data_IF_952292486141
#
_entry.id   IF_952292486141
#
_cell.length_a   1.000
_cell.length_b   1.000
_cell.length_c   1.000
_cell.angle_alpha   90.00
_cell.angle_beta   90.00
_cell.angle_gamma   90.00
#
_symmetry.space_group_name_H-M   'P 1'
#
loop_
_entity.id
_entity.type
_entity.pdbx_description
1 polymer ?
#
# COMPACT_ATOMS: atom_id res chain seq x y z
N UNK A 1 -17.27 -21.12 9.45
CA UNK A 1 -16.08 -21.15 9.11
C UNK A 1 -15.77 -21.71 7.85
N UNK A 2 -15.66 -23.25 8.35
CA UNK A 2 -14.98 -24.28 7.55
C UNK A 2 -15.79 -24.24 6.13
N UNK A 3 -16.78 -24.19 6.03
CA UNK A 3 -17.26 -24.45 4.68
C UNK A 3 -17.86 -23.35 3.52
N UNK A 4 -16.81 -21.59 4.29
CA UNK A 4 -16.29 -20.76 2.86
C UNK A 4 -15.42 -21.19 2.28
N UNK A 5 -14.29 -21.54 3.26
CA UNK A 5 -13.36 -22.13 2.79
C UNK A 5 -12.91 -22.84 1.44
N UNK A 6 -13.76 -23.81 2.07
CA UNK A 6 -14.37 -24.59 0.66
C UNK A 6 -14.71 -24.21 -0.23
N UNK A 7 -15.58 -23.27 -0.47
CA UNK A 7 -15.87 -22.96 -1.76
C UNK A 7 -14.95 -22.09 -2.65
N UNK A 8 -14.32 -21.27 -1.48
CA UNK A 8 -13.00 -20.59 -1.88
C UNK A 8 -12.07 -21.33 -2.44
N UNK A 9 -11.64 -22.42 -2.25
CA UNK A 9 -10.95 -23.35 -2.66
C UNK A 9 -11.55 -23.97 -4.13
N UNK A 10 -13.31 -24.15 -4.48
CA UNK A 10 -13.74 -24.42 -5.88
C UNK A 10 -13.36 -23.05 -6.61
N UNK A 11 -13.46 -21.95 -6.31
CA UNK A 11 -13.78 -20.74 -7.59
C UNK A 11 -12.02 -21.16 -7.96
N UNK A 12 -11.28 -21.07 -6.75
CA UNK A 12 -9.24 -21.01 -7.20
C UNK A 12 -9.37 -22.30 -8.22
N UNK A 13 -9.91 -23.43 -8.13
CA UNK A 13 -9.76 -24.29 -9.21
C UNK A 13 -10.06 -24.10 -10.42
N UNK A 14 -11.13 -23.27 -10.54
CA UNK A 14 -11.61 -23.06 -11.97
C UNK A 14 -10.79 -21.71 -12.76
N UNK A 15 -10.13 -20.93 -11.86
CA UNK A 15 -9.32 -19.71 -12.51
C UNK A 15 -7.79 -20.65 -13.01
N UNK A 16 -7.17 -21.50 -12.37
CA UNK A 16 -6.52 -22.24 -13.17
C UNK A 16 -7.02 -23.48 -14.27
N UNK A 17 -8.17 -23.91 -14.58
CA UNK A 17 -7.86 -24.30 -15.57
C UNK A 17 -8.39 -23.45 -16.64
N UNK A 18 -8.34 -22.49 -16.60
CA UNK A 18 -8.36 -21.62 -17.95
C UNK A 18 -6.60 -21.46 -18.59
N UNK A 19 -5.70 -21.29 -17.48
CA UNK A 19 -4.42 -20.97 -17.72
C UNK A 19 -3.59 -22.46 -18.21
N UNK A 20 -4.23 -23.81 -17.58
CA UNK A 20 -4.04 -25.44 -18.22
C UNK A 20 -4.11 -25.06 -19.46
N UNK A 21 -4.90 -24.87 -20.22
CA UNK A 21 -4.94 -24.93 -21.57
C UNK A 21 -4.02 -24.82 -22.42
N UNK A 22 -2.63 -24.57 -22.44
CA UNK A 22 -1.48 -24.55 -23.28
C UNK A 22 -0.69 -25.75 -22.51
N UNK A 23 -1.06 -26.59 -22.23
CA UNK A 23 0.06 -27.77 -21.95
C UNK A 23 -0.69 -29.44 -21.64
N UNK A 24 -1.16 -29.05 -23.06
CA UNK A 24 -1.81 -30.25 -23.03
C UNK A 24 -1.90 -31.14 -24.81
N UNK A 25 -0.55 -31.36 -25.06
CA UNK A 25 -0.53 -32.52 -26.25
C UNK A 25 0.78 -33.67 -25.67
N UNK A 26 -0.17 -34.53 -24.82
CA UNK A 26 0.27 -35.97 -25.10
C UNK A 26 -0.62 -36.76 -24.00
N UNK A 27 -1.36 -37.26 -24.48
CA UNK A 27 -2.37 -38.89 -23.38
C UNK A 27 -3.20 -38.48 -22.34
N UNK A 28 -4.02 -39.63 -21.93
CA UNK A 28 -5.27 -39.05 -21.77
C UNK A 28 -6.16 -39.21 -20.95
N UNK A 29 -7.37 -38.62 -21.07
CA UNK A 29 -8.90 -38.75 -20.69
C UNK A 29 -9.29 -39.50 -19.37
N UNK A 30 -8.31 -40.73 -18.58
CA UNK A 30 -8.62 -41.21 -17.50
C UNK A 30 -8.64 -40.47 -15.93
N UNK A 31 -7.86 -40.00 -16.34
CA UNK A 31 -7.95 -38.87 -14.55
C UNK A 31 -8.38 -37.39 -15.22
N UNK A 32 -9.09 -37.25 -16.08
CA UNK A 32 -10.13 -36.07 -15.78
C UNK A 32 -11.53 -36.80 -15.54
N UNK A 33 -12.08 -38.29 -15.69
CA UNK A 33 -13.48 -38.64 -15.30
C UNK A 33 -13.59 -39.17 -13.82
N UNK A 34 -12.15 -38.98 -13.00
CA UNK A 34 -12.23 -39.08 -11.84
C UNK A 34 -12.10 -38.02 -10.99
N UNK A 35 -11.51 -36.92 -11.16
CA UNK A 35 -11.86 -35.59 -10.92
C UNK A 35 -13.36 -35.07 -11.07
N UNK A 36 -14.35 -35.54 -11.99
CA UNK A 36 -15.70 -34.72 -12.35
C UNK A 36 -16.54 -35.79 -11.33
N UNK A 37 -16.55 -36.78 -11.04
CA UNK A 37 -17.33 -38.06 -10.01
C UNK A 37 -16.95 -37.47 -8.54
N UNK A 38 -15.87 -36.69 -8.09
CA UNK A 38 -15.58 -36.40 -6.96
C UNK A 38 -16.21 -35.23 -6.69
N UNK A 39 -16.25 -34.06 -8.00
CA UNK A 39 -16.79 -32.67 -7.40
C UNK A 39 -18.57 -32.89 -6.83
N UNK A 40 -19.24 -34.04 -7.66
CA UNK A 40 -20.59 -33.89 -7.44
C UNK A 40 -20.73 -34.40 -5.69
N UNK A 41 -20.28 -35.07 -5.16
CA UNK A 41 -20.59 -35.72 -4.15
C UNK A 41 -20.13 -34.61 -2.90
N UNK A 42 -19.30 -33.36 -3.32
CA UNK A 42 -19.44 -32.19 -2.21
C UNK A 42 -19.88 -30.91 -2.87
N UNK A 43 -20.65 -31.03 -4.46
CA UNK A 43 -21.64 -29.53 -4.27
C UNK A 43 -23.23 -29.95 -3.58
N UNK A 44 -23.41 -31.33 -2.98
CA UNK A 44 -24.48 -31.51 -2.40
C UNK A 44 -24.97 -31.04 -1.24
N UNK A 45 -23.59 -30.79 -0.53
CA UNK A 45 -23.25 -30.15 0.87
C UNK A 45 -23.35 -28.47 0.80
N UNK A 46 -23.30 -27.81 -0.02
CA UNK A 46 -23.39 -26.17 0.11
C UNK A 46 -24.93 -26.17 -0.42
N UNK A 47 -25.14 -26.60 -1.38
CA UNK A 47 -26.84 -26.24 -2.12
C UNK A 47 -27.48 -27.36 -2.44
N UNK A 48 -28.95 -27.30 -2.51
CA UNK A 48 -29.55 -28.29 -2.35
C UNK A 48 -30.62 -28.15 -3.92
N UNK A 49 -29.91 -27.37 -4.95
CA UNK A 49 -30.84 -26.86 -5.98
C UNK A 49 -29.39 -26.12 -7.22
N UNK A 50 -29.67 -25.85 -8.10
CA UNK A 50 -29.09 -25.25 -9.25
C UNK A 50 -29.38 -23.79 -8.97
N UNK A 51 -30.68 -23.50 -8.44
CA UNK A 51 -30.75 -21.89 -8.71
C UNK A 51 -30.18 -21.46 -7.00
N UNK A 52 -30.25 -22.64 -6.09
CA UNK A 52 -29.51 -21.78 -5.18
C UNK A 52 -28.02 -21.65 -4.92
N UNK A 53 -27.17 -23.02 -5.99
CA UNK A 53 -25.93 -22.62 -6.47
C UNK A 53 -25.53 -20.91 -7.17
N UNK A 54 -26.54 -20.89 -7.79
CA UNK A 54 -26.28 -19.63 -8.41
C UNK A 54 -26.16 -18.62 -7.94
N UNK A 55 -27.44 -18.45 -6.64
CA UNK A 55 -27.22 -17.04 -5.49
C UNK A 55 -26.17 -16.87 -4.76
N UNK A 56 -25.92 -18.47 -4.41
CA UNK A 56 -24.27 -18.47 -3.21
C UNK A 56 -23.26 -17.93 -4.18
N UNK A 57 -22.98 -18.13 -5.40
CA UNK A 57 -21.85 -17.86 -6.26
C UNK A 57 -22.17 -16.28 -6.50
N UNK A 58 -23.27 -15.98 -6.71
CA UNK A 58 -23.79 -14.23 -6.94
C UNK A 58 -22.99 -13.34 -5.46
N UNK A 59 -23.68 -14.10 -4.24
CA UNK A 59 -23.16 -13.26 -2.88
C UNK A 59 -22.04 -13.59 -3.01
N UNK A 60 -21.59 -14.70 -3.16
CA UNK A 60 -19.92 -14.36 -2.65
C UNK A 60 -19.12 -13.86 -3.82
N UNK A 61 -19.17 -13.35 -4.81
CA UNK A 61 -19.16 -12.61 -5.81
C UNK A 61 -19.13 -11.29 -5.05
N UNK A 62 -20.39 -10.61 -4.92
CA UNK A 62 -20.91 -9.53 -4.41
C UNK A 62 -19.78 -9.21 -2.81
N UNK A 63 -19.86 -10.33 -2.21
CA UNK A 63 -18.58 -10.38 -0.85
C UNK A 63 -17.31 -10.04 -1.00
N UNK A 64 -16.97 -10.39 -2.56
CA UNK A 64 -15.09 -10.82 -2.92
C UNK A 64 -14.94 -9.26 -3.11
N UNK A 65 -16.32 -8.46 -4.06
CA UNK A 65 -15.85 -7.12 -4.73
C UNK A 65 -16.46 -6.00 -3.30
N UNK A 66 -17.07 -6.47 -2.39
CA UNK A 66 -16.88 -5.90 -0.91
C UNK A 66 -15.55 -5.49 -0.39
N UNK A 67 -15.45 -6.77 -0.05
CA UNK A 67 -13.79 -7.03 0.63
C UNK A 67 -12.67 -6.54 -0.10
N UNK A 68 -12.78 -6.61 -1.54
CA UNK A 68 -12.03 -6.09 -2.14
C UNK A 68 -11.66 -4.82 -2.34
N UNK A 69 -12.92 -3.83 -2.65
CA UNK A 69 -13.14 -2.53 -2.36
C UNK A 69 -12.46 -2.02 -0.63
N UNK A 70 -12.78 -2.85 0.47
CA UNK A 70 -12.31 -2.64 1.44
C UNK A 70 -10.86 -2.37 1.70
N UNK A 71 -10.44 -3.79 1.08
CA UNK A 71 -8.94 -4.33 1.37
C UNK A 71 -8.14 -2.81 0.22
N UNK A 72 -8.65 -3.20 -0.75
CA UNK A 72 -8.33 -2.02 -2.06
C UNK A 72 -8.06 -0.52 -1.28
N UNK A 73 -8.57 -0.31 0.23
CA UNK A 73 -8.42 1.46 0.57
C UNK A 73 -7.88 0.89 1.54
N UNK A 74 -6.68 2.54 2.21
CA UNK A 74 -6.32 2.72 3.18
C UNK A 74 -6.57 3.99 3.84
N UNK A 75 -7.47 4.28 5.11
CA UNK A 75 -7.72 5.53 5.59
C UNK A 75 -6.51 5.91 6.83
N UNK A 76 -5.71 7.30 6.87
CA UNK A 76 -5.44 7.09 7.37
C UNK A 76 -6.18 7.61 8.61
N UNK A 77 -5.12 7.81 9.61
CA UNK A 77 -5.97 8.43 11.13
C UNK A 77 -6.82 9.46 11.16
N UNK A 78 -6.22 10.66 9.91
CA UNK A 78 -6.49 11.78 9.90
C UNK A 78 -7.96 11.60 8.42
N UNK A 79 -8.41 10.80 7.87
CA UNK A 79 -9.75 10.35 7.29
C UNK A 79 -9.16 10.69 5.87
N UNK A 80 -7.47 10.55 5.14
CA UNK A 80 -7.05 10.60 4.07
C UNK A 80 -7.49 9.34 3.71
N UNK A 81 -7.82 9.05 2.41
CA UNK A 81 -8.16 7.69 1.86
C UNK A 81 -7.25 7.72 0.24
N UNK A 82 -6.61 6.54 0.69
CA UNK A 82 -5.26 6.18 -0.30
C UNK A 82 -6.35 4.74 -1.07
N UNK A 83 -6.17 4.57 -2.53
CA UNK A 83 -6.23 3.22 -2.97
C UNK A 83 -5.37 2.57 -3.73
N UNK A 84 -5.06 0.98 -3.40
CA UNK A 84 -4.00 0.22 -3.75
C UNK A 84 -4.23 0.54 -5.05
N UNK A 85 -3.28 0.37 -6.04
CA UNK A 85 -2.61 0.51 -7.42
C UNK A 85 -1.72 -0.31 -7.75
N UNK A 86 -2.44 -1.06 -8.42
CA UNK A 86 -0.98 -2.53 -9.33
C UNK A 86 -1.06 -2.19 -10.66
N UNK A 87 -1.48 -0.94 -10.92
CA UNK A 87 -1.05 -0.65 -12.59
C UNK A 87 0.60 -0.58 -12.76
N UNK A 88 1.27 -0.18 -11.90
CA UNK A 88 2.99 0.17 -11.74
C UNK A 88 3.57 -1.21 -11.40
N UNK A 89 4.09 -2.37 -11.92
CA UNK A 89 4.31 -3.32 -10.79
C UNK A 89 5.19 -3.23 -10.33
N UNK A 90 6.21 -2.50 -11.22
CA UNK A 90 8.21 -2.12 -10.28
C UNK A 90 7.92 -1.12 -9.15
N UNK A 91 6.31 -0.46 -8.50
CA UNK A 91 6.67 -0.40 -7.67
C UNK A 91 6.25 -1.13 -6.60
N UNK A 92 6.08 -2.35 -6.41
CA UNK A 92 5.54 -3.25 -5.41
C UNK A 92 4.51 -3.01 -4.65
N UNK A 93 3.75 -2.96 -3.50
CA UNK A 93 3.00 -2.74 -2.88
C UNK A 93 2.39 -1.22 -3.06
N UNK A 94 1.60 -0.43 -4.13
CA UNK A 94 1.08 0.93 -4.21
C UNK A 94 0.31 1.40 -3.76
N UNK A 95 0.09 2.68 -3.26
CA UNK A 95 -1.16 3.40 -3.18
C UNK A 95 -1.12 4.65 -4.03
N UNK A 96 -2.47 4.47 -4.54
CA UNK A 96 -2.73 5.80 -5.11
C UNK A 96 -3.41 7.20 -4.27
N UNK A 97 -2.88 8.27 -3.93
CA UNK A 97 -3.42 9.28 -3.34
C UNK A 97 -4.54 10.36 -4.06
N UNK A 98 -5.08 11.23 -3.07
CA UNK A 98 -6.27 11.68 -3.88
C UNK A 98 -6.22 12.69 -5.37
N UNK A 99 -4.73 13.21 -5.37
CA UNK A 99 -4.29 13.72 -6.61
C UNK A 99 -4.08 12.94 -7.52
N UNK A 100 -3.61 11.82 -7.32
CA UNK A 100 -3.46 10.47 -8.57
C UNK A 100 -2.30 10.11 -8.32
N UNK A 101 -1.68 10.54 -7.50
CA UNK A 101 0.43 9.85 -7.13
C UNK A 101 0.30 8.81 -7.13
N UNK A 102 0.75 7.88 -7.16
CA UNK A 102 1.15 6.20 -6.89
C UNK A 102 2.42 6.26 -5.87
N UNK A 103 1.93 6.08 -4.83
CA UNK A 103 3.38 5.92 -4.21
C UNK A 103 3.78 4.17 -3.80
N UNK A 104 4.71 3.84 -4.27
CA UNK A 104 5.02 2.58 -4.35
C UNK A 104 5.59 2.17 -2.57
N UNK A 105 6.06 1.19 -2.39
CA UNK A 105 6.92 0.01 -1.13
C UNK A 105 7.92 0.47 -0.86
N UNK A 106 8.55 1.04 0.38
CA UNK A 106 9.75 1.11 0.40
C UNK A 106 10.28 0.20 -0.54
N UNK A 107 12.24 0.56 -0.51
CA UNK A 107 13.00 -0.36 -1.15
C UNK A 107 13.61 -1.40 -0.40
N UNK A 108 13.70 -2.82 -0.31
CA UNK A 108 14.19 -4.08 0.16
C UNK A 108 14.72 -4.74 -0.59
N UNK A 109 15.88 -4.90 0.00
CA UNK A 109 17.09 -5.98 -0.01
C UNK A 109 17.50 -7.16 0.52
N UNK A 110 17.36 -8.27 0.54
CA UNK A 110 17.21 -9.74 1.06
C UNK A 110 16.43 -8.98 2.04
N UNK A 111 15.53 -8.57 2.37
CA UNK A 111 14.19 -8.50 3.62
C UNK A 111 14.89 -7.62 4.23
N UNK A 112 15.86 -6.75 4.26
CA UNK A 112 16.58 -5.71 5.02
C UNK A 112 16.15 -4.19 3.95
N UNK A 113 16.26 -2.99 4.92
CA UNK A 113 15.90 -1.87 4.65
C UNK A 113 17.43 -1.97 3.73
N UNK A 114 17.29 -1.34 2.17
CA UNK A 114 18.29 -0.86 1.17
C UNK A 114 17.92 1.06 1.34
N UNK A 115 19.32 1.33 1.58
CA UNK A 115 19.29 2.35 1.72
C UNK A 115 20.45 3.27 0.56
N UNK A 116 20.27 4.32 0.36
CA UNK A 116 20.98 4.88 -1.02
C UNK A 116 21.67 6.09 -0.72
N UNK A 117 21.98 6.73 -1.72
CA UNK A 117 22.43 8.13 -1.62
C UNK A 117 21.67 8.91 -3.15
N UNK A 118 21.82 9.83 -2.73
CA UNK A 118 19.98 10.66 -3.83
C UNK A 118 20.25 10.58 -5.06
N UNK A 119 21.99 10.13 -5.39
CA UNK A 119 21.69 9.88 -7.15
C UNK A 119 21.76 8.87 -7.12
N UNK A 120 22.04 7.51 -6.59
CA UNK A 120 21.79 5.94 -6.42
C UNK A 120 20.20 6.17 -6.46
N UNK A 121 19.61 6.49 -5.56
CA UNK A 121 18.23 6.84 -5.65
C UNK A 121 17.20 6.90 -6.50
N UNK A 122 17.73 7.77 -7.41
CA UNK A 122 17.24 8.80 -8.26
C UNK A 122 17.32 7.57 -9.73
N UNK A 123 18.54 6.99 -9.67
CA UNK A 123 18.97 5.68 -10.76
C UNK A 123 17.88 5.07 -11.00
N UNK A 124 17.74 4.32 -9.81
CA UNK A 124 16.97 3.16 -9.38
C UNK A 124 15.41 3.32 -9.46
N UNK A 125 14.66 4.35 -8.95
CA UNK A 125 13.52 4.60 -9.22
C UNK A 125 13.54 5.04 -11.08
N UNK A 126 13.95 5.43 -11.58
CA UNK A 126 14.15 5.64 -13.04
C UNK A 126 14.45 4.70 -13.65
N UNK A 127 15.08 3.45 -13.51
CA UNK A 127 15.44 2.08 -13.98
C UNK A 127 14.08 0.78 -13.90
N UNK A 128 13.12 1.70 -12.79
CA UNK A 128 11.90 0.67 -12.69
C UNK A 128 10.69 1.22 -13.54
N UNK A 129 10.66 2.52 -14.26
CA UNK A 129 10.06 3.27 -14.99
C UNK A 129 9.13 4.42 -13.63
N UNK A 130 9.83 4.70 -12.47
CA UNK A 130 9.18 5.59 -11.55
C UNK A 130 10.10 7.09 -11.59
N UNK A 131 9.91 7.28 -10.42
CA UNK A 131 10.50 8.68 -10.22
C UNK A 131 10.86 8.73 -8.57
N UNK A 132 11.86 9.50 -7.97
CA UNK A 132 11.89 10.01 -6.60
C UNK A 132 10.84 10.84 -6.69
N UNK A 133 9.68 10.82 -5.62
CA UNK A 133 8.65 12.46 -5.15
C UNK A 133 9.60 13.70 -4.72
N UNK A 134 9.18 14.78 -5.62
CA UNK A 134 9.42 15.85 -5.39
C UNK A 134 9.48 16.14 -3.88
N UNK A 135 9.67 17.51 -3.28
CA UNK A 135 9.87 18.38 -2.44
C UNK A 135 8.15 18.47 -1.81
N UNK A 136 7.46 18.77 -3.38
CA UNK A 136 6.40 19.69 -2.97
C UNK A 136 5.09 18.34 -2.90
N UNK A 137 5.35 17.45 -3.49
CA UNK A 137 4.79 15.53 -3.22
C UNK A 137 4.95 15.44 -1.69
N UNK A 138 5.86 15.20 -1.24
CA UNK A 138 5.98 15.09 0.13
C UNK A 138 5.56 16.22 1.12
N UNK A 139 5.36 17.15 0.95
CA UNK A 139 4.66 18.49 1.47
C UNK A 139 3.09 18.04 1.75
N UNK A 140 2.53 17.63 0.35
CA UNK A 140 0.99 17.44 0.33
C UNK A 140 0.56 15.96 0.63
N UNK A 141 1.43 15.29 0.36
CA UNK A 141 1.41 13.71 1.19
C UNK A 141 1.12 14.26 3.04
N UNK A 142 2.47 14.83 3.60
CA UNK A 142 1.82 15.48 4.80
C UNK A 142 0.83 15.80 5.30
N UNK A 143 0.56 17.17 4.42
CA UNK A 143 -0.66 17.56 4.61
C UNK A 143 -2.28 17.26 4.35
N UNK A 144 -2.37 15.93 3.59
CA UNK A 144 -3.37 14.81 3.39
C UNK A 144 -3.24 13.95 4.54
N UNK A 145 -2.02 13.90 5.49
CA UNK A 145 -1.66 13.15 6.90
C UNK A 145 -1.71 13.92 7.86
N UNK A 146 -2.81 15.27 7.71
CA UNK A 146 -3.25 16.49 8.68
C UNK A 146 -2.28 16.74 9.13
N UNK A 147 -1.41 17.35 8.76
CA UNK A 147 -0.23 18.11 8.76
C UNK A 147 -0.58 19.78 8.60
N UNK A 148 -0.67 20.64 9.65
CA UNK A 148 -1.11 21.64 9.71
C UNK A 148 -2.77 21.89 10.00
N UNK A 149 -3.16 20.95 10.28
CA UNK A 149 -4.73 20.70 10.69
C UNK A 149 -3.89 20.78 12.82
N UNK A 150 -4.23 21.88 12.90
CA UNK A 150 -4.32 22.72 14.09
C UNK A 150 -5.18 21.62 14.59
N UNK A 151 -6.07 20.87 15.07
CA UNK A 151 -7.22 20.56 16.22
C UNK A 151 -7.59 21.69 16.91
N UNK A 152 -8.37 22.39 16.66
CA UNK A 152 -9.36 23.33 17.57
C UNK A 152 -9.28 22.57 19.03
N UNK A 153 -7.62 22.57 19.38
CA UNK A 153 -7.56 22.29 20.99
C UNK A 153 -8.75 23.27 22.31
N UNK A 154 -9.41 22.81 22.57
CA UNK A 154 -9.88 23.39 23.80
C UNK A 154 -8.27 24.12 24.83
N UNK A 155 -8.46 25.07 25.17
CA UNK A 155 -6.93 25.74 25.50
C UNK A 155 -6.67 24.52 26.98
N UNK A 156 -7.61 23.85 27.31
CA UNK A 156 -7.44 22.79 28.33
C UNK A 156 -7.02 21.39 28.25
N UNK A 157 -6.90 21.28 26.51
CA UNK A 157 -6.32 20.06 26.15
C UNK A 157 -4.75 20.38 25.64
N UNK A 158 -4.65 21.68 25.57
CA UNK A 158 -3.25 21.69 24.86
C UNK A 158 -2.50 22.09 26.23
N UNK A 159 -3.02 22.58 27.27
CA UNK A 159 -2.22 22.91 28.76
C UNK A 159 -2.04 21.01 28.95
N UNK A 160 -2.84 19.76 28.98
CA UNK A 160 -2.91 18.72 29.41
C UNK A 160 -1.91 17.75 28.44
N UNK A 161 -1.41 18.23 27.16
CA UNK A 161 -0.60 17.53 26.07
C UNK A 161 0.98 18.27 26.58
N UNK A 162 1.42 19.81 26.65
CA UNK A 162 2.50 20.34 27.08
C UNK A 162 2.35 19.60 28.49
N UNK A 163 1.92 19.51 29.69
CA UNK A 163 1.69 19.05 30.81
C UNK A 163 2.40 17.68 31.11
N UNK A 164 2.40 16.75 29.96
CA UNK A 164 2.48 15.00 29.75
C UNK A 164 3.96 15.28 29.19
N UNK A 165 4.37 16.63 28.72
CA UNK A 165 6.10 16.84 28.26
C UNK A 165 6.36 16.15 26.76
N UNK A 166 5.12 16.45 25.97
CA UNK A 166 5.07 16.13 24.56
C UNK A 166 5.62 17.88 24.12
N UNK A 167 6.83 17.51 23.48
CA UNK A 167 7.17 19.20 23.20
C UNK A 167 6.15 19.18 22.01
N UNK A 168 5.04 20.55 21.76
CA UNK A 168 4.25 20.89 21.02
C UNK A 168 5.97 21.41 19.29
N UNK A 169 6.78 21.62 19.75
CA UNK A 169 7.87 21.24 18.85
C UNK A 169 7.92 20.41 17.92
N UNK A 170 7.91 19.14 18.27
CA UNK A 170 8.51 17.79 17.49
C UNK A 170 7.16 17.17 16.55
N UNK A 171 6.02 17.59 16.60
CA UNK A 171 5.42 16.41 15.49
C UNK A 171 4.74 18.07 15.10
N UNK A 172 4.79 18.47 13.61
CA UNK A 172 3.93 18.90 13.28
C UNK A 172 2.84 18.14 13.04
N UNK A 173 2.30 19.49 13.84
CA UNK A 173 0.65 19.22 14.39
C UNK A 173 -0.32 18.86 13.51
N UNK A 174 -0.87 18.00 13.88
CA UNK A 174 -2.00 17.00 12.71
C UNK A 174 -1.90 16.34 12.41
N UNK A 175 -0.12 16.22 12.19
CA UNK A 175 0.43 14.45 11.10
C UNK A 175 -0.10 13.29 12.01
N UNK A 176 0.10 12.53 10.83
CA UNK A 176 -0.36 11.30 11.18
C UNK A 176 0.20 9.81 10.39
N UNK A 177 1.50 9.38 10.28
CA UNK A 177 1.41 8.43 8.86
C UNK A 177 1.06 7.13 9.59
N UNK A 178 -0.12 7.44 10.17
CA UNK A 178 -0.68 5.98 10.49
C UNK A 178 -2.60 5.71 10.48
N UNK A 179 -2.57 4.47 9.95
CA UNK A 179 -4.44 4.07 10.21
C UNK A 179 -4.66 4.66 11.07
N UNK A 180 -6.16 4.67 10.98
CA UNK A 180 -7.25 4.86 11.48
C UNK A 180 -6.85 3.49 12.99
N UNK A 181 -6.22 3.04 12.92
CA UNK A 181 -5.98 2.06 14.45
C UNK A 181 -5.63 2.85 15.32
N UNK A 182 -4.13 4.02 14.81
CA UNK A 182 -3.25 4.17 14.96
C UNK A 182 -1.99 3.16 15.46
N UNK A 183 -1.75 2.29 14.48
CA UNK A 183 -0.59 1.41 15.21
C UNK A 183 -0.18 1.09 13.46
N UNK A 184 -0.60 0.38 12.85
CA UNK A 184 -0.54 0.22 11.21
C UNK A 184 -0.11 1.75 10.47
N UNK A 185 1.41 1.45 10.02
CA UNK A 185 2.00 2.53 9.17
C UNK A 185 0.99 2.79 8.06
N UNK A 186 0.49 4.00 7.52
CA UNK A 186 -0.17 4.10 6.53
C UNK A 186 0.62 3.75 4.87
N UNK A 187 1.43 4.39 4.86
CA UNK A 187 2.33 3.71 3.92
C UNK A 187 3.35 2.84 4.83
N UNK A 188 3.43 1.49 4.26
CA UNK A 188 4.15 0.48 5.53
C UNK A 188 5.72 1.11 5.18
N UNK A 189 6.28 1.36 6.79
CA UNK A 189 7.05 1.93 6.67
C UNK A 189 7.83 3.25 6.82
N UNK A 190 6.68 4.11 6.52
CA UNK A 190 6.62 5.50 6.07
C UNK A 190 7.47 6.08 7.64
N UNK A 191 6.40 5.17 8.69
CA UNK A 191 7.15 6.36 10.22
C UNK A 191 8.23 6.05 10.39
N UNK A 192 9.33 5.23 9.99
CA UNK A 192 10.20 4.94 10.30
C UNK A 192 11.74 5.32 10.03
N UNK A 193 11.54 6.40 8.75
CA UNK A 193 12.51 6.65 7.84
C UNK A 193 12.64 7.94 7.53
N UNK A 194 13.56 8.39 6.76
CA UNK A 194 13.63 9.59 6.22
C UNK A 194 14.25 9.07 4.45
N UNK A 195 13.49 9.65 3.76
CA UNK A 195 13.40 9.48 2.36
C UNK A 195 13.66 10.77 1.29
N UNK A 196 14.16 10.08 0.27
CA UNK A 196 15.07 11.26 -0.72
C UNK A 196 13.98 11.54 -1.48
N UNK A 197 13.98 12.78 -1.63
CA UNK A 197 13.30 13.58 -2.93
C UNK A 197 14.27 14.22 -4.20
N UNK A 198 13.66 14.23 -5.24
CA UNK A 198 14.23 14.58 -6.40
C UNK A 198 14.54 16.12 -6.34
N UNK A 199 13.81 16.48 -5.67
CA UNK A 199 14.30 18.35 -5.55
C UNK A 199 15.44 18.76 -5.05
N UNK A 200 16.55 19.34 -5.39
CA UNK A 200 17.67 19.73 -5.23
C UNK A 200 17.48 21.33 -4.53
N UNK A 201 18.20 21.34 -3.34
CA UNK A 201 18.31 22.67 -3.04
C UNK A 201 18.53 23.92 -3.46
N UNK A 202 18.20 25.24 -3.94
CA UNK A 202 18.38 26.00 -4.87
C UNK A 202 19.52 26.93 -4.29
N UNK A 203 20.09 26.75 -3.33
CA UNK A 203 21.28 27.63 -3.45
C UNK A 203 22.43 26.68 -2.96
N UNK A 204 22.32 25.17 -3.32
CA UNK A 204 23.20 24.13 -2.68
C UNK A 204 22.80 22.95 -3.98
N UNK A 205 23.85 23.17 -5.09
CA UNK A 205 23.28 21.40 -5.83
C UNK A 205 24.10 20.35 -4.98
N UNK A 206 24.44 20.51 -4.27
CA UNK A 206 25.06 18.99 -3.49
C UNK A 206 24.45 18.96 -2.71
N UNK A 207 23.01 19.40 -2.39
CA UNK A 207 22.29 18.94 -1.07
C UNK A 207 20.89 19.08 -1.75
N UNK A 208 19.98 17.91 -1.29
CA UNK A 208 19.28 17.66 -1.91
C UNK A 208 18.02 17.67 -0.95
N UNK A 209 16.20 17.55 -0.91
CA UNK A 209 15.46 17.68 0.06
C UNK A 209 15.04 16.11 0.52
N UNK A 210 14.55 15.99 2.03
CA UNK A 210 14.85 14.34 2.44
C UNK A 210 13.55 14.68 3.69
N UNK A 211 12.39 13.96 3.07
CA UNK A 211 11.34 13.81 4.00
C UNK A 211 11.32 12.91 5.35
N UNK A 212 10.73 13.62 6.13
CA UNK A 212 10.73 12.51 7.77
C UNK A 212 10.12 12.15 7.97
N UNK A 213 9.51 11.04 7.48
CA UNK A 213 8.48 10.24 7.69
C UNK A 213 7.23 10.22 9.09
N UNK A 214 8.48 9.98 10.12
CA UNK A 214 7.92 10.38 11.59
C UNK A 214 7.02 11.45 11.88
N UNK A 215 7.90 12.56 11.53
CA UNK A 215 7.59 14.11 11.42
C UNK A 215 6.73 14.65 10.44
N UNK A 216 6.40 14.28 9.36
CA UNK A 216 5.75 14.82 8.24
C UNK A 216 6.68 16.23 7.29
N UNK A 217 7.86 16.31 7.44
CA UNK A 217 8.68 17.55 7.49
C UNK A 217 9.64 17.47 6.58
N UNK A 218 9.84 18.29 5.62
CA UNK A 218 11.04 18.37 4.74
C UNK A 218 12.11 18.70 5.62
N UNK A 219 13.30 18.24 5.52
CA UNK A 219 14.45 19.16 5.11
C UNK A 219 15.52 18.74 4.64
N UNK A 220 17.18 18.96 3.88
CA UNK A 220 17.59 19.39 2.86
C UNK A 220 18.81 18.43 3.59
N UNK A 221 19.94 17.89 2.86
CA UNK A 221 21.17 16.89 3.10
C UNK A 221 21.79 16.96 2.23
N UNK A 222 23.28 16.85 2.22
CA UNK A 222 23.85 16.00 1.44
C UNK A 222 24.00 15.28 0.32
N UNK A 223 24.25 15.21 -1.05
CA UNK A 223 23.39 13.62 -1.80
C UNK A 223 24.49 12.98 -1.92
N UNK A 224 25.29 12.88 -1.69
CA UNK A 224 26.53 12.06 -1.72
C UNK A 224 26.77 11.42 -0.86
N UNK A 225 26.51 11.62 0.87
CA UNK A 225 27.22 11.01 1.84
C UNK A 225 26.29 10.74 2.85
N UNK A 226 25.18 11.42 2.75
CA UNK A 226 23.77 10.91 3.15
C UNK A 226 23.27 9.32 2.48
N UNK A 227 22.57 8.37 3.54
CA UNK A 227 22.08 7.47 2.84
C UNK A 227 20.50 7.15 3.71
N UNK A 228 19.17 6.90 2.44
CA UNK A 228 18.28 7.50 3.01
C UNK A 228 17.22 6.32 2.27
N UNK A 229 16.29 6.08 3.03
CA UNK A 229 15.06 5.12 2.56
C UNK A 229 14.68 5.52 1.48
N UNK A 230 14.61 4.26 0.03
CA UNK A 230 13.85 4.35 -1.21
C UNK A 230 12.36 4.38 -1.35
N UNK A 231 11.62 5.50 -1.71
CA UNK A 231 10.62 5.34 -1.73
C UNK A 231 9.88 5.97 -3.46
N UNK A 232 9.56 5.23 -4.66
CA UNK A 232 9.43 6.01 -5.80
C UNK A 232 7.97 5.92 -6.07
N UNK A 233 7.96 7.06 -6.78
CA UNK A 233 6.25 7.64 -6.74
C UNK A 233 6.16 7.21 -8.50
N UNK A 234 4.89 7.03 -9.27
CA UNK A 234 4.32 7.20 -10.54
C UNK A 234 3.13 8.18 -11.01
N UNK A 235 2.91 8.89 -11.81
CA UNK A 235 1.83 9.57 -11.78
C UNK A 235 2.30 10.82 -11.67
N UNK A 236 1.02 11.96 -11.61
CA UNK A 236 1.01 13.42 -12.02
C UNK A 236 2.12 13.78 -10.67
#
# INVERSE_FOLDING_TARGET
>A
MTKLVQCINFVKFEHYRKDLHMLSRLLPIFHLIFSVFSLEAHASQVCNSIPECQDLIKQAQIRIEELSNTYGQRVSRTGAVFTRDTSVPALGEAYRDPSGLIWGSIVMAQGKLYTMNQYDADKYCKDGGARLPTKEEFEQLAKYLGKGIVPRYSPDLSRRIIAQGYSPYGMAQGYSPYLADGKTGFLPGLSGYWFWASSEHPNDSDSAYYFHGYRGAVYYDYRDNSFYAVRCVSGR
#
